data_IF_156292068098
#
_entry.id   IF_156292068098
#
_cell.length_a   1.000
_cell.length_b   1.000
_cell.length_c   1.000
_cell.angle_alpha   90.00
_cell.angle_beta   90.00
_cell.angle_gamma   90.00
#
_symmetry.space_group_name_H-M   'P 1'
#
loop_
_entity.id
_entity.type
_entity.pdbx_description
1 polymer ?
#
# COMPACT_ATOMS: atom_id res chain seq x y z
N UNK A 1 -11.20 -1.46 10.88
CA UNK A 1 -10.45 -2.35 9.78
C UNK A 1 -8.76 -1.83 9.82
N UNK A 2 -8.22 -3.06 9.52
CA UNK A 2 -6.84 -2.83 9.80
C UNK A 2 -6.15 -2.38 8.37
N UNK A 3 -5.31 -1.48 8.01
CA UNK A 3 -4.90 -1.82 6.67
C UNK A 3 -3.60 -1.11 6.51
N UNK A 4 -2.33 -1.30 5.77
CA UNK A 4 -1.53 -1.16 5.55
C UNK A 4 -1.09 -0.61 4.51
N UNK A 5 0.01 0.44 4.06
CA UNK A 5 -0.01 0.91 2.62
C UNK A 5 1.83 0.30 2.46
N UNK A 6 2.13 -0.12 1.53
CA UNK A 6 3.48 0.11 1.05
C UNK A 6 3.81 0.90 0.13
N UNK A 7 4.77 1.66 0.17
CA UNK A 7 4.58 2.36 -0.52
C UNK A 7 6.59 2.48 -1.43
N UNK A 8 7.18 2.01 -2.56
CA UNK A 8 8.15 1.83 -3.15
C UNK A 8 8.14 3.68 -3.87
N UNK A 9 9.47 4.07 -3.26
CA UNK A 9 9.81 5.67 -4.41
C UNK A 9 10.41 5.48 -5.66
N UNK A 10 10.35 5.22 -6.71
CA UNK A 10 10.55 4.77 -8.07
C UNK A 10 12.71 5.49 -8.00
N UNK A 11 12.35 7.15 -7.60
CA UNK A 11 13.95 7.72 -8.05
C UNK A 11 14.77 7.13 -6.42
N UNK A 12 14.42 6.54 -5.35
CA UNK A 12 15.76 6.50 -4.67
C UNK A 12 15.13 5.25 -4.25
N UNK A 13 14.64 4.27 -4.65
CA UNK A 13 14.17 2.82 -4.36
C UNK A 13 13.33 1.99 -2.53
N UNK A 14 13.47 3.61 -1.99
CA UNK A 14 13.43 3.58 -0.61
C UNK A 14 11.56 2.46 -0.62
N UNK A 15 11.58 1.73 0.38
CA UNK A 15 10.05 1.09 0.70
C UNK A 15 10.06 1.47 2.11
N UNK A 16 8.49 2.43 1.95
CA UNK A 16 7.98 2.69 3.56
C UNK A 16 6.67 1.68 3.54
N UNK A 17 6.54 1.79 4.76
CA UNK A 17 5.16 1.22 5.40
C UNK A 17 4.03 2.04 6.00
N UNK A 18 2.90 2.05 6.21
CA UNK A 18 2.00 2.74 7.33
C UNK A 18 1.03 2.36 7.37
N UNK A 19 0.84 1.87 8.56
CA UNK A 19 -0.59 1.17 9.10
C UNK A 19 -1.46 2.35 10.12
N UNK A 20 -2.97 2.04 9.37
CA UNK A 20 -4.09 2.56 9.68
C UNK A 20 -5.09 1.60 10.41
N UNK A 21 -4.71 1.27 11.85
CA UNK A 21 -5.36 0.46 12.30
C UNK A 21 -7.47 0.86 12.66
N UNK A 22 -7.86 1.76 12.37
CA UNK A 22 -9.15 2.32 12.85
C UNK A 22 -9.74 3.03 11.81
N UNK A 23 -9.48 2.81 10.66
CA UNK A 23 -10.34 3.20 9.38
C UNK A 23 -11.12 2.31 8.82
N UNK A 24 -12.79 2.49 8.59
CA UNK A 24 -13.78 2.10 8.07
C UNK A 24 -13.71 1.64 6.59
N UNK A 25 -12.43 2.23 5.85
CA UNK A 25 -12.85 2.22 4.30
C UNK A 25 -11.77 3.08 4.25
N UNK A 26 -10.60 2.23 2.83
CA UNK A 26 -9.61 2.23 2.06
C UNK A 26 -9.90 3.81 1.11
N UNK A 27 -10.90 4.41 0.73
CA UNK A 27 -11.39 5.14 -0.07
C UNK A 27 -10.25 6.40 0.13
N UNK A 28 -9.87 6.95 1.02
CA UNK A 28 -9.45 8.56 1.74
C UNK A 28 -7.70 8.17 0.90
N UNK A 29 -7.62 6.73 1.76
CA UNK A 29 -5.83 6.16 0.92
C UNK A 29 -5.90 6.38 -0.27
N UNK A 30 -6.67 5.81 -0.88
CA UNK A 30 -6.78 5.55 -2.67
C UNK A 30 -6.39 6.98 -2.70
N UNK A 31 -7.41 7.76 -2.30
CA UNK A 31 -7.45 9.36 -3.24
C UNK A 31 -6.84 10.09 -3.12
N UNK A 32 -5.72 9.98 -1.57
CA UNK A 32 -4.64 10.85 -1.39
C UNK A 32 -3.68 10.20 -2.45
N UNK A 33 -3.35 8.92 -2.89
CA UNK A 33 -2.30 8.31 -3.67
C UNK A 33 -2.94 8.76 -5.19
N UNK A 34 -4.15 8.62 -5.58
CA UNK A 34 -4.21 9.31 -6.65
C UNK A 34 -4.13 10.60 -7.28
N UNK A 35 -4.70 11.35 -5.72
CA UNK A 35 -4.16 12.69 -6.16
C UNK A 35 -2.57 12.85 -6.08
N UNK A 36 -1.65 12.12 -5.43
CA UNK A 36 -0.60 12.57 -5.62
C UNK A 36 0.03 12.00 -6.88
N UNK A 37 -0.46 10.65 -7.41
CA UNK A 37 0.14 10.48 -8.95
C UNK A 37 -0.30 11.49 -9.31
N UNK A 38 -0.88 11.65 -9.85
CA UNK A 38 -1.90 13.18 -11.04
C UNK A 38 -1.22 14.00 -10.82
N UNK A 39 -0.25 14.59 -9.73
CA UNK A 39 0.77 15.92 -9.37
C UNK A 39 1.69 15.30 -9.55
N UNK A 40 2.31 14.08 -10.09
CA UNK A 40 3.56 13.94 -10.56
C UNK A 40 4.58 13.13 -9.98
N UNK A 41 4.11 12.39 -8.81
CA UNK A 41 4.63 11.43 -7.90
C UNK A 41 5.24 9.96 -8.89
N UNK A 42 6.41 9.69 -8.34
CA UNK A 42 6.74 8.41 -9.22
C UNK A 42 6.92 7.64 -7.93
N UNK A 43 5.62 6.57 -7.87
CA UNK A 43 5.79 5.76 -6.61
C UNK A 43 5.24 4.37 -7.09
N UNK A 44 5.19 3.19 -6.84
CA UNK A 44 4.72 2.09 -6.39
C UNK A 44 3.91 2.02 -5.22
N UNK A 45 2.33 1.68 -5.15
CA UNK A 45 2.00 1.30 -3.20
C UNK A 45 1.44 0.16 -3.93
N UNK A 46 1.10 -0.72 -3.05
CA UNK A 46 0.15 -1.46 -2.36
C UNK A 46 -0.49 -1.57 -1.02
N UNK A 47 -1.50 -1.34 -0.97
CA UNK A 47 -2.45 -1.25 -0.28
C UNK A 47 -2.80 -2.67 0.39
N UNK A 48 -2.68 -3.69 1.59
CA UNK A 48 -3.38 -4.83 2.47
C UNK A 48 -4.40 -4.01 3.34
N UNK A 49 -5.15 -5.34 3.38
CA UNK A 49 -6.18 -5.25 4.74
C UNK A 49 -5.74 -6.44 5.49
N UNK A 50 -5.60 -6.27 6.89
CA UNK A 50 -5.51 -7.77 7.28
C UNK A 50 -6.76 -8.34 7.89
N UNK A 51 -7.01 -9.33 7.86
CA UNK A 51 -8.96 -9.71 7.80
C UNK A 51 -7.95 -10.94 8.88
N UNK A 52 -9.41 -11.74 9.66
CA UNK A 52 -9.56 -12.75 10.31
C UNK A 52 -8.33 -14.54 9.68
N UNK A 53 -8.65 -14.52 8.15
CA UNK A 53 -8.09 -14.91 7.61
C UNK A 53 -6.69 -15.05 7.26
N UNK A 54 -6.30 -13.94 6.78
CA UNK A 54 -5.01 -13.14 6.37
C UNK A 54 -4.93 -12.24 6.06
N UNK A 55 -4.46 -11.86 4.95
CA UNK A 55 -3.89 -10.23 4.20
C UNK A 55 -4.21 -10.11 3.21
N UNK A 56 -4.93 -9.70 2.95
CA UNK A 56 -5.63 -9.22 1.26
C UNK A 56 -5.20 -8.16 0.61
N UNK A 57 -4.92 -8.43 -0.39
CA UNK A 57 -4.53 -6.84 -1.59
C UNK A 57 -5.62 -6.15 -1.74
N UNK A 58 -6.54 -4.79 -1.73
CA UNK A 58 -7.60 -4.40 -1.82
C UNK A 58 -7.32 -3.12 -2.92
N UNK A 59 -5.65 -2.73 -2.78
CA UNK A 59 -5.47 -1.78 -4.49
C UNK A 59 -4.27 -1.90 -4.54
N UNK A 60 -3.37 -1.18 -5.79
CA UNK A 60 -2.25 -1.49 -5.99
C UNK A 60 -2.27 -0.84 -7.13
N UNK A 61 -0.80 -0.11 -8.14
CA UNK A 61 -0.32 0.44 -9.12
C UNK A 61 0.53 -0.20 -9.05
N UNK A 62 1.00 -0.53 -10.75
CA UNK A 62 2.34 -0.93 -11.13
C UNK A 62 3.07 -2.36 -10.37
N UNK A 63 2.50 -2.56 -9.32
CA UNK A 63 2.98 -4.15 -8.63
C UNK A 63 2.89 -5.04 -9.51
N UNK A 64 3.92 -5.79 -9.66
CA UNK A 64 3.49 -7.40 -9.78
C UNK A 64 3.78 -8.05 -8.76
N UNK A 65 2.51 -8.65 -8.10
CA UNK A 65 2.57 -9.35 -6.86
C UNK A 65 3.21 -10.78 -6.95
N UNK A 66 3.28 -10.97 -7.98
CA UNK A 66 3.97 -12.64 -8.06
C UNK A 66 5.18 -12.25 -8.37
N UNK A 67 6.25 -11.06 -8.70
CA UNK A 67 7.44 -10.83 -8.45
C UNK A 67 8.24 -10.43 -7.34
N UNK A 68 7.16 -9.71 -6.25
CA UNK A 68 7.92 -9.25 -5.25
C UNK A 68 7.27 -10.28 -4.13
N UNK A 69 9.03 -11.15 -3.78
CA UNK A 69 9.47 -11.87 -3.35
C UNK A 69 9.24 -11.76 -1.55
N UNK A 70 9.57 -10.49 -1.21
CA UNK A 70 9.34 -10.28 0.43
C UNK A 70 9.12 -9.01 0.74
N UNK A 71 7.67 -9.20 0.47
CA UNK A 71 7.04 -8.31 1.41
C UNK A 71 7.10 -8.07 3.11
N UNK A 72 6.96 -7.10 3.59
CA UNK A 72 7.44 -7.02 4.82
C UNK A 72 6.56 -7.67 5.82
N UNK A 73 7.02 -8.17 6.50
CA UNK A 73 5.82 -8.45 7.59
C UNK A 73 4.70 -7.53 8.23
N UNK A 74 3.89 -8.23 8.72
CA UNK A 74 2.44 -7.24 9.39
C UNK A 74 3.15 -6.91 10.53
N UNK A 75 3.32 -5.60 10.97
CA UNK A 75 3.89 -5.60 12.88
C UNK A 75 2.80 -4.68 13.21
N UNK A 76 1.87 -4.38 12.35
CA UNK A 76 0.24 -3.44 12.77
C UNK A 76 -0.46 -4.18 13.88
#
# INVERSE_FOLDING_TARGET
MNFRLIVEYHDTGIITEQYFPDIDTPDTIINYLDNALENGARLKYLLQQKTETGIDAMDSNSWDYAGWYQLPEWHG
#
